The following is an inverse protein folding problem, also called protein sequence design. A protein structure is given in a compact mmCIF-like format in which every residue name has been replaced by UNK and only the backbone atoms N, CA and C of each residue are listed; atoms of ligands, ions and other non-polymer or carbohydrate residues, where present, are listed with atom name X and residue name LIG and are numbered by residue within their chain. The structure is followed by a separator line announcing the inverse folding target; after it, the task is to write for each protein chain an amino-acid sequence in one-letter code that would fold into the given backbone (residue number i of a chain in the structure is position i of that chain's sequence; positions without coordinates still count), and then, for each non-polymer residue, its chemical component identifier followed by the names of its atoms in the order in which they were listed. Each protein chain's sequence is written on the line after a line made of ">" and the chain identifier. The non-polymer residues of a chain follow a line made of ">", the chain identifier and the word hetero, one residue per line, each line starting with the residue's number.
data_IF_411872304574
#
_entry.id   IF_411872304574
#
_cell.length_a   1.000
_cell.length_b   1.000
_cell.length_c   1.000
_cell.angle_alpha   90.00
_cell.angle_beta   90.00
_cell.angle_gamma   90.00
#
_symmetry.space_group_name_H-M   'P 1'
#
loop_
_entity.id
_entity.type
_entity.pdbx_description
1 polymer ?
2 non-polymer ?
3 water ?
#
# COMPACT_ATOMS: atom_id res chain seq x y z
N UNK A 10 -6.33 10.76 -30.97
CA UNK A 10 -5.01 11.43 -30.74
C UNK A 10 -4.75 11.66 -29.26
N UNK A 11 -4.54 12.91 -28.88
CA UNK A 11 -4.29 13.24 -27.49
C UNK A 11 -5.46 12.78 -26.64
N UNK A 12 -6.55 12.42 -27.31
CA UNK A 12 -7.76 11.94 -26.64
C UNK A 12 -7.62 10.49 -26.19
N UNK A 13 -7.27 9.59 -27.11
CA UNK A 13 -7.15 8.19 -26.71
C UNK A 13 -5.90 7.91 -25.88
N UNK A 14 -4.84 8.68 -26.11
CA UNK A 14 -3.59 8.52 -25.35
C UNK A 14 -3.86 8.86 -23.90
N UNK A 15 -4.47 10.02 -23.67
CA UNK A 15 -4.78 10.47 -22.33
C UNK A 15 -5.85 9.60 -21.66
N UNK A 16 -6.81 9.11 -22.44
CA UNK A 16 -7.87 8.27 -21.89
C UNK A 16 -7.25 6.99 -21.31
N UNK A 17 -6.29 6.40 -22.03
CA UNK A 17 -5.63 5.19 -21.58
C UNK A 17 -4.79 5.48 -20.34
N UNK A 18 -4.10 6.63 -20.33
CA UNK A 18 -3.29 7.05 -19.20
C UNK A 18 -4.12 7.13 -17.94
N UNK A 19 -5.23 7.85 -18.03
CA UNK A 19 -6.13 8.01 -16.91
C UNK A 19 -6.74 6.66 -16.50
N UNK A 20 -7.04 5.83 -17.48
CA UNK A 20 -7.63 4.54 -17.17
C UNK A 20 -6.61 3.63 -16.52
N UNK A 21 -5.37 3.71 -16.99
CA UNK A 21 -4.30 2.90 -16.45
C UNK A 21 -4.00 3.38 -15.02
N UNK A 22 -4.16 4.67 -14.78
CA UNK A 22 -3.92 5.24 -13.45
C UNK A 22 -4.90 4.65 -12.44
N UNK A 23 -6.17 4.57 -12.84
CA UNK A 23 -7.22 4.02 -11.98
C UNK A 23 -6.98 2.56 -11.63
N UNK A 24 -6.43 1.83 -12.59
CA UNK A 24 -6.15 0.40 -12.42
C UNK A 24 -5.00 0.12 -11.44
N UNK A 25 -4.37 1.20 -10.94
CA UNK A 25 -3.27 1.07 -10.00
C UNK A 25 -3.69 1.18 -8.55
N UNK A 26 -4.91 1.62 -8.30
CA UNK A 26 -5.43 1.73 -6.94
C UNK A 26 -6.77 1.01 -6.79
N UNK A 27 -6.99 0.42 -5.61
CA UNK A 27 -8.21 -0.32 -5.35
C UNK A 27 -9.23 0.60 -4.68
N UNK A 28 -8.79 1.83 -4.39
CA UNK A 28 -9.64 2.79 -3.73
C UNK A 28 -10.23 3.82 -4.68
N UNK A 29 -11.33 4.43 -4.26
CA UNK A 29 -11.98 5.47 -5.03
C UNK A 29 -11.05 6.67 -4.92
N UNK A 30 -10.83 7.43 -5.99
CA UNK A 30 -9.96 8.62 -5.90
C UNK A 30 -10.63 9.85 -6.53
N UNK A 31 -10.33 11.02 -6.00
CA UNK A 31 -10.86 12.28 -6.52
C UNK A 31 -10.07 12.54 -7.81
N UNK A 32 -10.51 13.51 -8.62
CA UNK A 32 -9.80 13.79 -9.86
C UNK A 32 -8.45 14.42 -9.56
N UNK A 33 -8.39 15.22 -8.50
CA UNK A 33 -7.12 15.86 -8.15
C UNK A 33 -6.11 14.82 -7.74
N UNK A 34 -6.56 13.79 -7.03
CA UNK A 34 -5.65 12.72 -6.62
C UNK A 34 -5.13 12.01 -7.87
N UNK A 35 -6.04 11.66 -8.76
CA UNK A 35 -5.63 10.99 -10.00
C UNK A 35 -4.64 11.84 -10.77
N UNK A 36 -4.94 13.13 -10.90
CA UNK A 36 -4.06 14.05 -11.60
C UNK A 36 -2.66 13.97 -10.98
N UNK A 37 -2.60 13.97 -9.65
CA UNK A 37 -1.32 13.90 -8.97
C UNK A 37 -0.59 12.60 -9.25
N UNK A 38 -1.31 11.48 -9.26
CA UNK A 38 -0.65 10.22 -9.57
C UNK A 38 -0.03 10.30 -10.97
N UNK A 39 -0.77 10.89 -11.91
CA UNK A 39 -0.27 11.04 -13.27
C UNK A 39 0.93 11.99 -13.30
N UNK A 40 0.85 13.07 -12.52
CA UNK A 40 1.95 14.03 -12.46
C UNK A 40 3.18 13.37 -11.88
N UNK A 41 2.99 12.32 -11.09
CA UNK A 41 4.14 11.66 -10.50
C UNK A 41 4.81 10.72 -11.48
N UNK A 42 4.09 10.33 -12.52
CA UNK A 42 4.65 9.46 -13.54
C UNK A 42 5.23 10.29 -14.67
N UNK A 43 5.23 11.61 -14.48
CA UNK A 43 5.76 12.49 -15.50
C UNK A 43 4.79 12.73 -16.64
N UNK A 44 3.50 12.70 -16.36
CA UNK A 44 2.51 12.97 -17.40
C UNK A 44 2.17 14.45 -17.43
N UNK A 45 2.15 15.02 -18.63
CA UNK A 45 1.87 16.45 -18.80
C UNK A 45 0.38 16.82 -18.86
N UNK A 46 -0.49 15.92 -18.43
CA UNK A 46 -1.93 16.15 -18.44
C UNK A 46 -2.37 17.19 -17.42
N UNK A 47 -3.31 18.06 -17.80
CA UNK A 47 -3.81 19.09 -16.89
C UNK A 47 -4.95 18.54 -16.07
N UNK A 48 -5.35 19.26 -15.02
CA UNK A 48 -6.43 18.78 -14.16
C UNK A 48 -7.77 18.77 -14.87
N UNK A 49 -8.01 19.81 -15.65
CA UNK A 49 -9.25 19.93 -16.38
C UNK A 49 -9.40 18.72 -17.30
N UNK A 50 -8.32 18.38 -18.00
CA UNK A 50 -8.33 17.25 -18.92
C UNK A 50 -8.61 15.96 -18.18
N UNK A 51 -7.96 15.80 -17.03
CA UNK A 51 -8.14 14.61 -16.23
C UNK A 51 -9.59 14.50 -15.82
N UNK A 52 -10.16 15.63 -15.42
CA UNK A 52 -11.56 15.66 -14.99
C UNK A 52 -12.51 15.30 -16.13
N UNK A 53 -12.26 15.84 -17.33
CA UNK A 53 -13.13 15.55 -18.47
C UNK A 53 -13.04 14.09 -18.89
N UNK A 54 -11.84 13.56 -18.87
CA UNK A 54 -11.65 12.18 -19.27
C UNK A 54 -12.44 11.26 -18.35
N UNK A 55 -12.28 11.48 -17.05
CA UNK A 55 -12.96 10.70 -16.03
C UNK A 55 -14.48 10.77 -16.15
N UNK A 56 -15.00 11.96 -16.45
CA UNK A 56 -16.43 12.15 -16.61
C UNK A 56 -16.88 11.43 -17.86
N UNK A 57 -15.98 11.34 -18.85
CA UNK A 57 -16.29 10.65 -20.09
C UNK A 57 -16.27 9.15 -19.84
N UNK A 58 -15.25 8.68 -19.13
CA UNK A 58 -15.15 7.25 -18.80
C UNK A 58 -16.36 6.86 -17.96
N UNK A 59 -16.82 7.75 -17.09
CA UNK A 59 -17.96 7.47 -16.22
C UNK A 59 -19.22 7.20 -17.04
N UNK A 60 -19.51 8.10 -17.99
CA UNK A 60 -20.68 7.99 -18.86
C UNK A 60 -20.63 6.72 -19.71
N UNK A 61 -19.44 6.32 -20.12
CA UNK A 61 -19.27 5.12 -20.92
C UNK A 61 -19.32 3.88 -20.04
N UNK A 62 -19.50 4.09 -18.74
CA UNK A 62 -19.55 2.97 -17.82
C UNK A 62 -18.21 2.27 -17.65
N UNK A 63 -17.12 2.96 -17.96
CA UNK A 63 -15.79 2.38 -17.81
C UNK A 63 -15.23 2.59 -16.40
N UNK A 64 -15.83 3.51 -15.64
CA UNK A 64 -15.42 3.73 -14.25
C UNK A 64 -16.67 4.10 -13.47
N UNK A 65 -16.71 3.74 -12.20
CA UNK A 65 -17.85 4.10 -11.37
C UNK A 65 -17.54 5.42 -10.65
N UNK A 66 -18.58 6.20 -10.41
CA UNK A 66 -18.44 7.49 -9.74
C UNK A 66 -19.38 7.62 -8.55
N UNK A 67 -18.95 8.35 -7.54
CA UNK A 67 -19.77 8.51 -6.36
C UNK A 67 -19.32 9.77 -5.66
N UNK A 68 -20.21 10.38 -4.88
CA UNK A 68 -19.93 11.63 -4.17
C UNK A 68 -19.54 11.39 -2.73
N UNK A 69 -18.56 12.14 -2.22
CA UNK A 69 -18.20 11.97 -0.83
C UNK A 69 -19.11 12.89 -0.02
N UNK A 70 -19.09 12.74 1.30
CA UNK A 70 -19.92 13.57 2.17
C UNK A 70 -19.71 15.05 1.91
N UNK A 71 -18.49 15.47 1.60
CA UNK A 71 -18.26 16.89 1.35
C UNK A 71 -18.54 17.30 -0.10
N UNK A 72 -19.33 16.50 -0.80
CA UNK A 72 -19.69 16.84 -2.17
C UNK A 72 -18.67 16.55 -3.26
N UNK A 73 -17.52 16.02 -2.90
CA UNK A 73 -16.48 15.73 -3.87
C UNK A 73 -16.72 14.41 -4.62
N UNK A 74 -16.57 14.44 -5.95
CA UNK A 74 -16.72 13.25 -6.77
C UNK A 74 -15.44 12.43 -6.69
N UNK A 75 -15.57 11.12 -6.55
CA UNK A 75 -14.43 10.23 -6.49
C UNK A 75 -14.71 9.08 -7.44
N UNK A 76 -13.65 8.56 -8.05
CA UNK A 76 -13.80 7.50 -9.02
C UNK A 76 -13.13 6.18 -8.75
N UNK A 77 -13.60 5.17 -9.47
CA UNK A 77 -13.04 3.85 -9.38
C UNK A 77 -13.37 2.94 -10.55
N UNK A 78 -12.36 2.21 -10.99
CA UNK A 78 -12.48 1.24 -12.06
C UNK A 78 -12.74 -0.04 -11.26
N UNK A 79 -13.92 -0.62 -11.44
CA UNK A 79 -14.33 -1.81 -10.70
C UNK A 79 -14.14 -3.14 -11.43
N UNK A 80 -14.05 -4.22 -10.66
CA UNK A 80 -13.81 -5.56 -11.21
C UNK A 80 -14.88 -6.08 -12.20
N UNK A 81 -16.15 -6.02 -11.82
CA UNK A 81 -17.19 -6.55 -12.70
C UNK A 81 -17.77 -5.54 -13.66
N UNK A 82 -18.46 -6.06 -14.65
CA UNK A 82 -19.14 -5.23 -15.62
C UNK A 82 -20.57 -5.26 -15.14
N UNK A 83 -20.88 -6.23 -14.29
CA UNK A 83 -22.23 -6.38 -13.74
C UNK A 83 -22.68 -5.11 -13.06
N UNK A 84 -23.99 -4.89 -13.08
CA UNK A 84 -24.55 -3.72 -12.42
C UNK A 84 -24.32 -3.96 -10.94
N UNK A 85 -23.69 -3.01 -10.25
CA UNK A 85 -23.44 -3.16 -8.82
C UNK A 85 -23.37 -1.82 -8.11
N UNK A 86 -23.23 -1.89 -6.79
CA UNK A 86 -23.15 -0.68 -5.98
C UNK A 86 -21.99 -0.83 -5.01
N UNK A 87 -21.82 0.12 -4.11
CA UNK A 87 -20.69 0.02 -3.25
C UNK A 87 -20.87 0.40 -1.81
N UNK A 88 -20.02 -0.20 -0.99
CA UNK A 88 -19.93 0.07 0.43
C UNK A 88 -18.55 0.78 0.44
N UNK A 89 -18.51 2.06 0.72
CA UNK A 89 -17.22 2.76 0.68
C UNK A 89 -16.74 3.24 2.03
N UNK A 90 -15.43 3.28 2.19
CA UNK A 90 -14.86 3.81 3.42
C UNK A 90 -14.70 5.31 3.15
N UNK A 91 -15.37 6.12 3.96
CA UNK A 91 -15.26 7.55 3.76
C UNK A 91 -13.86 8.04 4.14
N UNK A 92 -13.12 7.26 4.92
CA UNK A 92 -11.78 7.67 5.35
C UNK A 92 -10.67 7.39 4.33
N UNK A 93 -10.59 6.16 3.81
CA UNK A 93 -9.55 5.83 2.86
C UNK A 93 -10.04 5.63 1.43
N UNK A 94 -11.34 5.43 1.27
CA UNK A 94 -11.87 5.24 -0.07
C UNK A 94 -11.93 3.79 -0.49
N UNK A 95 -11.57 2.89 0.42
CA UNK A 95 -11.64 1.46 0.13
C UNK A 95 -13.11 1.10 -0.18
N UNK A 96 -13.33 0.14 -1.05
CA UNK A 96 -14.69 -0.18 -1.42
C UNK A 96 -14.96 -1.64 -1.73
N UNK A 97 -16.22 -2.02 -1.54
CA UNK A 97 -16.69 -3.38 -1.79
C UNK A 97 -17.80 -3.31 -2.85
N UNK A 98 -17.66 -4.11 -3.89
CA UNK A 98 -18.66 -4.14 -4.94
C UNK A 98 -19.79 -4.98 -4.37
N UNK A 99 -21.00 -4.41 -4.33
CA UNK A 99 -22.14 -5.13 -3.76
C UNK A 99 -23.36 -5.13 -4.64
N UNK A 100 -24.13 -6.20 -4.55
CA UNK A 100 -25.34 -6.31 -5.36
C UNK A 100 -26.51 -6.62 -4.42
N UNK A 101 -27.64 -5.97 -4.68
CA UNK A 101 -28.82 -6.16 -3.87
C UNK A 101 -30.02 -6.34 -4.77
N UNK A 102 -30.33 -7.59 -5.13
CA UNK A 102 -31.47 -7.90 -5.99
C UNK A 102 -32.80 -7.31 -5.51
N UNK A 103 -33.04 -7.34 -4.20
CA UNK A 103 -34.29 -6.83 -3.64
C UNK A 103 -34.39 -5.32 -3.77
N UNK A 104 -33.24 -4.68 -3.74
CA UNK A 104 -33.19 -3.23 -3.87
C UNK A 104 -33.53 -2.92 -5.31
N UNK A 105 -32.93 -3.68 -6.23
CA UNK A 105 -33.19 -3.47 -7.64
C UNK A 105 -34.68 -3.56 -7.97
N UNK A 106 -35.34 -4.62 -7.51
CA UNK A 106 -36.77 -4.82 -7.77
C UNK A 106 -37.61 -3.72 -7.14
N UNK A 107 -37.25 -3.33 -5.91
CA UNK A 107 -37.96 -2.28 -5.19
C UNK A 107 -37.86 -0.97 -5.95
N UNK A 108 -36.66 -0.69 -6.47
CA UNK A 108 -36.42 0.54 -7.21
C UNK A 108 -37.18 0.57 -8.54
N UNK A 109 -37.45 -0.60 -9.10
CA UNK A 109 -38.18 -0.64 -10.35
C UNK A 109 -39.66 -0.48 -10.11
N UNK A 110 -40.17 -1.18 -9.11
CA UNK A 110 -41.58 -1.15 -8.74
C UNK A 110 -42.02 0.25 -8.27
N UNK A 111 -41.14 0.95 -7.59
CA UNK A 111 -41.44 2.29 -7.11
C UNK A 111 -41.61 3.24 -8.28
N UNK A 112 -40.70 3.18 -9.24
CA UNK A 112 -40.79 4.05 -10.40
C UNK A 112 -41.97 3.63 -11.28
N UNK A 113 -42.04 2.34 -11.60
CA UNK A 113 -43.10 1.81 -12.44
C UNK A 113 -44.46 2.23 -11.89
N UNK A 114 -44.58 2.17 -10.58
CA UNK A 114 -45.80 2.50 -9.88
C UNK A 114 -46.18 3.97 -9.92
N UNK A 115 -45.22 4.90 -9.94
CA UNK A 115 -45.61 6.31 -9.99
C UNK A 115 -45.53 6.87 -11.40
N UNK A 116 -45.50 5.97 -12.38
CA UNK A 116 -45.49 6.37 -13.77
C UNK A 116 -44.27 7.12 -14.27
N UNK A 117 -43.12 6.88 -13.63
CA UNK A 117 -41.90 7.53 -14.05
C UNK A 117 -41.22 6.67 -15.09
N UNK A 118 -40.53 7.31 -16.01
CA UNK A 118 -39.87 6.63 -17.12
C UNK A 118 -38.37 6.92 -17.11
N UNK A 119 -37.59 6.17 -17.89
CA UNK A 119 -36.13 6.33 -17.93
C UNK A 119 -35.57 6.36 -16.51
N UNK A 120 -35.90 5.33 -15.74
CA UNK A 120 -35.45 5.24 -14.36
C UNK A 120 -33.97 5.01 -14.22
N UNK A 121 -33.40 5.59 -13.17
CA UNK A 121 -32.00 5.46 -12.85
C UNK A 121 -31.96 5.58 -11.33
N UNK A 122 -31.07 4.86 -10.70
CA UNK A 122 -31.03 4.99 -9.26
C UNK A 122 -29.61 5.07 -8.77
N UNK A 123 -29.42 5.67 -7.61
CA UNK A 123 -28.09 5.71 -7.03
C UNK A 123 -28.19 5.15 -5.63
N UNK A 124 -27.37 4.14 -5.39
CA UNK A 124 -27.33 3.47 -4.10
C UNK A 124 -25.88 3.29 -3.67
N UNK A 125 -25.49 3.86 -2.54
CA UNK A 125 -24.13 3.73 -2.03
C UNK A 125 -24.16 3.69 -0.49
N UNK A 126 -23.33 2.82 0.09
CA UNK A 126 -23.24 2.68 1.53
C UNK A 126 -21.89 3.26 1.99
N UNK A 127 -21.95 4.19 2.95
CA UNK A 127 -20.75 4.83 3.47
C UNK A 127 -20.48 4.38 4.89
N UNK A 128 -19.23 4.11 5.19
CA UNK A 128 -18.88 3.73 6.55
C UNK A 128 -17.42 4.00 6.78
N UNK A 129 -16.91 3.44 7.86
CA UNK A 129 -15.51 3.61 8.20
C UNK A 129 -14.96 2.22 8.45
N UNK A 130 -14.04 1.79 7.59
CA UNK A 130 -13.43 0.47 7.71
C UNK A 130 -12.59 0.38 8.98
N UNK A 131 -12.40 -0.84 9.47
CA UNK A 131 -11.63 -1.09 10.69
C UNK A 131 -10.29 -0.37 10.70
N UNK A 132 -9.54 -0.50 9.61
CA UNK A 132 -8.24 0.15 9.55
C UNK A 132 -8.34 1.61 9.88
N UNK A 133 -9.21 2.32 9.19
CA UNK A 133 -9.35 3.74 9.47
C UNK A 133 -9.96 3.99 10.84
N UNK A 134 -10.87 3.11 11.28
CA UNK A 134 -11.52 3.26 12.57
C UNK A 134 -10.49 3.49 13.69
N UNK A 135 -9.27 2.99 13.51
CA UNK A 135 -8.21 3.20 14.50
C UNK A 135 -7.24 4.27 14.01
N UNK A 136 -7.63 5.54 14.13
CA UNK A 136 -6.81 6.66 13.67
C UNK A 136 -6.08 7.40 14.81
N UNK B 11 19.94 14.27 23.19
CA UNK B 11 20.09 14.52 21.73
C UNK B 11 20.07 13.22 20.93
N UNK B 12 20.84 12.23 21.40
CA UNK B 12 20.92 10.94 20.73
C UNK B 12 19.76 10.02 21.08
N UNK B 13 18.97 10.41 22.08
CA UNK B 13 17.84 9.62 22.49
C UNK B 13 16.61 10.12 21.70
N UNK B 14 16.69 11.35 21.20
CA UNK B 14 15.62 11.95 20.39
C UNK B 14 15.89 11.46 18.98
N UNK B 15 17.17 11.41 18.65
CA UNK B 15 17.63 10.97 17.35
C UNK B 15 17.22 9.51 17.17
N UNK B 16 17.42 8.74 18.23
CA UNK B 16 17.11 7.31 18.25
C UNK B 16 15.61 7.04 18.11
N UNK B 17 14.80 7.86 18.76
CA UNK B 17 13.36 7.70 18.70
C UNK B 17 12.84 7.98 17.30
N UNK B 18 13.42 8.98 16.65
CA UNK B 18 13.03 9.36 15.30
C UNK B 18 13.33 8.25 14.29
N UNK B 19 14.52 7.68 14.38
CA UNK B 19 14.90 6.61 13.48
C UNK B 19 13.95 5.43 13.65
N UNK B 20 13.67 5.12 14.91
CA UNK B 20 12.77 4.02 15.24
C UNK B 20 11.36 4.28 14.74
N UNK B 21 10.93 5.54 14.82
CA UNK B 21 9.61 5.93 14.34
C UNK B 21 9.57 5.89 12.82
N UNK B 22 10.71 6.20 12.19
CA UNK B 22 10.78 6.15 10.73
C UNK B 22 10.58 4.69 10.27
N UNK B 23 11.19 3.75 10.99
CA UNK B 23 11.07 2.32 10.67
C UNK B 23 9.67 1.76 10.86
N UNK B 24 8.91 2.37 11.77
CA UNK B 24 7.56 1.91 12.04
C UNK B 24 6.53 2.42 11.03
N UNK B 25 6.98 3.20 10.06
CA UNK B 25 6.11 3.73 9.02
C UNK B 25 6.12 2.90 7.76
N UNK B 26 7.14 2.05 7.61
CA UNK B 26 7.26 1.16 6.45
C UNK B 26 7.22 -0.31 6.89
N UNK B 27 6.91 -1.20 5.96
CA UNK B 27 6.86 -2.63 6.25
C UNK B 27 7.96 -3.38 5.53
N UNK B 28 8.71 -2.67 4.71
CA UNK B 28 9.79 -3.27 3.96
C UNK B 28 11.13 -3.02 4.64
N UNK B 29 12.12 -3.77 4.21
CA UNK B 29 13.46 -3.58 4.70
C UNK B 29 13.92 -2.33 3.92
N UNK B 30 14.61 -1.42 4.58
CA UNK B 30 15.10 -0.21 3.89
C UNK B 30 16.57 0.05 4.24
N UNK B 31 17.32 0.51 3.26
CA UNK B 31 18.73 0.81 3.46
C UNK B 31 18.78 2.03 4.38
N UNK B 32 19.96 2.35 4.90
CA UNK B 32 20.10 3.50 5.80
C UNK B 32 19.84 4.75 4.96
N UNK B 33 20.41 4.78 3.76
CA UNK B 33 20.21 5.90 2.85
C UNK B 33 18.73 6.20 2.64
N UNK B 34 17.93 5.14 2.47
CA UNK B 34 16.50 5.32 2.27
C UNK B 34 15.82 5.85 3.51
N UNK B 35 16.18 5.34 4.68
CA UNK B 35 15.57 5.84 5.90
C UNK B 35 15.98 7.28 6.06
N UNK B 36 17.24 7.58 5.79
CA UNK B 36 17.71 8.95 5.91
C UNK B 36 16.81 9.83 5.04
N UNK B 37 16.61 9.43 3.78
CA UNK B 37 15.75 10.19 2.89
C UNK B 37 14.36 10.38 3.47
N UNK B 38 13.84 9.38 4.17
CA UNK B 38 12.51 9.51 4.78
C UNK B 38 12.51 10.54 5.90
N UNK B 39 13.57 10.53 6.71
CA UNK B 39 13.69 11.49 7.79
C UNK B 39 13.90 12.88 7.21
N UNK B 40 14.67 12.97 6.13
CA UNK B 40 14.92 14.24 5.50
C UNK B 40 13.63 14.80 4.95
N UNK B 41 12.65 13.95 4.69
CA UNK B 41 11.40 14.46 4.14
C UNK B 41 10.47 14.96 5.23
N UNK B 42 10.68 14.48 6.44
CA UNK B 42 9.87 14.89 7.59
C UNK B 42 10.38 16.23 8.09
N UNK B 43 11.54 16.64 7.59
CA UNK B 43 12.12 17.88 8.05
C UNK B 43 13.05 17.65 9.22
N UNK B 44 13.65 16.47 9.26
CA UNK B 44 14.59 16.17 10.33
C UNK B 44 15.99 16.53 9.84
N UNK B 45 16.77 17.19 10.69
CA UNK B 45 18.12 17.56 10.31
C UNK B 45 19.10 16.52 10.84
N UNK B 46 19.11 15.35 10.23
CA UNK B 46 20.02 14.31 10.68
C UNK B 46 20.85 13.84 9.51
N UNK B 47 22.15 13.68 9.73
CA UNK B 47 23.02 13.22 8.68
C UNK B 47 22.99 11.71 8.54
N UNK B 48 23.45 11.23 7.39
CA UNK B 48 23.47 9.81 7.07
C UNK B 48 24.26 8.98 8.10
N UNK B 49 25.42 9.50 8.50
CA UNK B 49 26.26 8.79 9.46
C UNK B 49 25.44 8.50 10.71
N UNK B 50 24.83 9.55 11.26
CA UNK B 50 24.02 9.38 12.45
C UNK B 50 22.97 8.31 12.22
N UNK B 51 22.28 8.37 11.10
CA UNK B 51 21.24 7.41 10.79
C UNK B 51 21.79 5.99 10.70
N UNK B 52 22.88 5.83 9.96
CA UNK B 52 23.52 4.54 9.79
C UNK B 52 23.88 4.02 11.18
N UNK B 53 24.54 4.86 11.96
CA UNK B 53 24.96 4.51 13.32
C UNK B 53 23.82 4.09 14.25
N UNK B 54 22.72 4.81 14.20
CA UNK B 54 21.61 4.51 15.07
C UNK B 54 21.02 3.15 14.74
N UNK B 55 20.85 2.88 13.46
CA UNK B 55 20.32 1.59 13.04
C UNK B 55 21.25 0.46 13.47
N UNK B 56 22.54 0.63 13.25
CA UNK B 56 23.50 -0.41 13.62
C UNK B 56 23.40 -0.68 15.11
N UNK B 57 23.14 0.39 15.88
CA UNK B 57 22.99 0.28 17.32
C UNK B 57 21.69 -0.45 17.63
N UNK B 58 20.59 -0.01 16.99
CA UNK B 58 19.29 -0.66 17.18
C UNK B 58 19.37 -2.15 16.83
N UNK B 59 20.13 -2.48 15.80
CA UNK B 59 20.27 -3.88 15.39
C UNK B 59 20.98 -4.65 16.49
N UNK B 60 22.11 -4.13 16.95
CA UNK B 60 22.87 -4.77 18.02
C UNK B 60 21.98 -5.01 19.24
N UNK B 61 21.08 -4.08 19.52
CA UNK B 61 20.19 -4.20 20.66
C UNK B 61 19.00 -5.16 20.39
N UNK B 62 18.87 -5.63 19.15
CA UNK B 62 17.77 -6.53 18.82
C UNK B 62 16.46 -5.80 18.58
N UNK B 63 16.52 -4.48 18.49
CA UNK B 63 15.31 -3.69 18.27
C UNK B 63 14.91 -3.55 16.79
N UNK B 64 15.77 -3.95 15.86
CA UNK B 64 15.46 -3.95 14.42
C UNK B 64 16.32 -5.05 13.81
N UNK B 65 15.84 -5.63 12.72
CA UNK B 65 16.62 -6.68 12.06
C UNK B 65 17.37 -6.15 10.85
N UNK B 66 18.55 -6.70 10.61
CA UNK B 66 19.38 -6.27 9.50
C UNK B 66 19.62 -7.46 8.60
N UNK B 67 19.80 -7.19 7.32
CA UNK B 67 20.00 -8.27 6.39
C UNK B 67 20.72 -7.66 5.21
N UNK B 68 21.46 -8.48 4.45
CA UNK B 68 22.21 -7.99 3.29
C UNK B 68 21.60 -8.31 1.96
N UNK B 69 21.49 -7.31 1.10
CA UNK B 69 20.96 -7.54 -0.24
C UNK B 69 22.10 -8.20 -1.01
N UNK B 70 21.79 -8.79 -2.16
CA UNK B 70 22.82 -9.41 -2.98
C UNK B 70 23.85 -8.36 -3.41
N UNK B 71 23.46 -7.10 -3.46
CA UNK B 71 24.42 -6.07 -3.83
C UNK B 71 25.36 -5.76 -2.68
N UNK B 72 25.20 -6.49 -1.57
CA UNK B 72 26.08 -6.27 -0.43
C UNK B 72 25.63 -5.14 0.49
N UNK B 73 24.47 -4.56 0.18
CA UNK B 73 23.93 -3.44 0.94
C UNK B 73 23.04 -3.86 2.11
N UNK B 74 23.27 -3.29 3.28
CA UNK B 74 22.49 -3.60 4.48
C UNK B 74 21.14 -2.93 4.43
N UNK B 75 20.08 -3.63 4.82
CA UNK B 75 18.75 -3.05 4.83
C UNK B 75 18.11 -3.44 6.16
N UNK B 76 17.26 -2.55 6.69
CA UNK B 76 16.66 -2.76 8.00
C UNK B 76 15.15 -2.82 8.05
N UNK B 77 14.64 -3.37 9.16
CA UNK B 77 13.21 -3.47 9.38
C UNK B 77 12.84 -3.70 10.84
N UNK B 78 11.81 -3.03 11.30
CA UNK B 78 11.36 -3.23 12.66
C UNK B 78 10.30 -4.30 12.54
N UNK B 79 10.65 -5.52 12.94
CA UNK B 79 9.74 -6.65 12.84
C UNK B 79 8.63 -6.64 13.86
N UNK B 80 7.55 -7.38 13.60
CA UNK B 80 6.38 -7.42 14.47
C UNK B 80 6.59 -8.11 15.81
N UNK B 81 7.27 -9.24 15.79
CA UNK B 81 7.49 -10.02 17.00
C UNK B 81 8.84 -9.86 17.62
N UNK B 82 8.97 -10.43 18.82
CA UNK B 82 10.22 -10.39 19.55
C UNK B 82 10.84 -11.77 19.51
N UNK B 83 10.03 -12.75 19.10
CA UNK B 83 10.51 -14.13 19.04
C UNK B 83 11.62 -14.21 18.02
N UNK B 84 12.53 -15.15 18.25
CA UNK B 84 13.63 -15.36 17.33
C UNK B 84 12.97 -15.79 16.03
N UNK B 85 13.35 -15.17 14.92
CA UNK B 85 12.77 -15.53 13.64
C UNK B 85 13.74 -15.10 12.54
N UNK B 86 13.40 -15.47 11.32
CA UNK B 86 14.18 -15.12 10.13
C UNK B 86 13.21 -14.56 9.08
N UNK B 87 13.69 -14.30 7.88
CA UNK B 87 12.75 -13.73 6.94
C UNK B 87 12.88 -14.22 5.53
N UNK B 88 11.79 -14.04 4.80
CA UNK B 88 11.71 -14.35 3.38
C UNK B 88 11.53 -12.95 2.81
N UNK B 89 12.49 -12.46 2.04
CA UNK B 89 12.37 -11.11 1.49
C UNK B 89 12.22 -11.08 0.00
N UNK B 90 11.64 -9.98 -0.49
CA UNK B 90 11.51 -9.74 -1.91
C UNK B 90 12.73 -8.87 -2.22
N UNK B 91 13.55 -9.29 -3.16
CA UNK B 91 14.73 -8.51 -3.48
C UNK B 91 14.36 -7.20 -4.17
N UNK B 92 13.18 -7.19 -4.79
CA UNK B 92 12.70 -6.03 -5.53
C UNK B 92 12.13 -4.87 -4.71
N UNK B 93 11.38 -5.17 -3.65
CA UNK B 93 10.77 -4.12 -2.86
C UNK B 93 11.04 -4.18 -1.37
N UNK B 94 11.69 -5.25 -0.92
CA UNK B 94 11.96 -5.37 0.50
C UNK B 94 10.78 -5.84 1.32
N UNK B 95 9.72 -6.32 0.65
CA UNK B 95 8.58 -6.84 1.39
C UNK B 95 9.11 -8.08 2.14
N UNK B 96 8.62 -8.35 3.35
CA UNK B 96 9.17 -9.48 4.07
C UNK B 96 8.22 -10.25 4.93
N UNK B 97 8.42 -11.56 4.99
CA UNK B 97 7.61 -12.41 5.84
C UNK B 97 8.50 -12.89 7.01
N UNK B 98 7.96 -12.79 8.22
CA UNK B 98 8.66 -13.25 9.40
C UNK B 98 8.38 -14.75 9.48
N UNK B 99 9.43 -15.54 9.34
CA UNK B 99 9.28 -16.98 9.34
C UNK B 99 10.09 -17.64 10.44
N UNK B 100 9.65 -18.84 10.83
CA UNK B 100 10.32 -19.60 11.86
C UNK B 100 10.49 -21.04 11.39
N UNK B 101 11.64 -21.62 11.75
CA UNK B 101 11.92 -22.99 11.36
C UNK B 101 12.56 -23.75 12.51
N UNK B 102 11.73 -24.39 13.35
CA UNK B 102 12.23 -25.16 14.48
C UNK B 102 13.32 -26.18 14.08
N UNK B 103 13.19 -26.74 12.88
CA UNK B 103 14.14 -27.74 12.38
C UNK B 103 15.49 -27.15 11.98
N UNK B 104 15.46 -25.94 11.44
CA UNK B 104 16.69 -25.27 11.06
C UNK B 104 17.39 -24.84 12.34
N UNK B 105 16.61 -24.61 13.39
CA UNK B 105 17.15 -24.20 14.66
C UNK B 105 17.84 -25.36 15.36
N UNK B 106 17.24 -26.55 15.28
CA UNK B 106 17.82 -27.73 15.91
C UNK B 106 19.05 -28.16 15.12
N UNK B 107 18.89 -28.19 13.79
CA UNK B 107 19.97 -28.58 12.88
C UNK B 107 21.19 -27.72 13.04
N UNK B 108 20.96 -26.42 13.21
CA UNK B 108 22.05 -25.46 13.36
C UNK B 108 22.76 -25.66 14.68
N UNK B 109 22.01 -25.75 15.76
CA UNK B 109 22.68 -25.93 17.03
C UNK B 109 23.40 -27.28 17.06
N UNK B 110 22.84 -28.27 16.38
CA UNK B 110 23.45 -29.60 16.34
C UNK B 110 24.80 -29.62 15.61
N UNK B 111 24.81 -28.99 14.44
CA UNK B 111 26.02 -28.91 13.61
C UNK B 111 27.21 -28.32 14.36
N UNK B 112 27.03 -27.17 14.98
CA UNK B 112 28.13 -26.54 15.70
C UNK B 112 28.61 -27.46 16.81
N UNK B 113 27.70 -27.78 17.73
CA UNK B 113 27.98 -28.66 18.85
C UNK B 113 28.83 -29.86 18.41
N UNK B 114 28.51 -30.41 17.24
CA UNK B 114 29.23 -31.55 16.75
C UNK B 114 30.68 -31.26 16.44
N UNK B 115 30.98 -30.07 15.92
CA UNK B 115 32.36 -29.77 15.57
C UNK B 115 33.10 -28.95 16.61
N UNK B 116 32.54 -28.93 17.82
CA UNK B 116 33.16 -28.22 18.91
C UNK B 116 33.21 -26.71 18.81
N UNK B 117 32.23 -26.11 18.14
CA UNK B 117 32.20 -24.67 18.02
C UNK B 117 31.36 -24.10 19.16
N UNK B 118 31.77 -22.97 19.68
CA UNK B 118 31.11 -22.33 20.81
C UNK B 118 30.67 -20.89 20.50
N UNK B 119 29.72 -20.36 21.26
CA UNK B 119 29.20 -19.01 21.02
C UNK B 119 28.61 -19.01 19.61
N UNK B 120 27.64 -19.88 19.41
CA UNK B 120 27.01 -20.04 18.11
C UNK B 120 25.95 -19.03 17.71
N UNK B 121 26.13 -18.47 16.53
CA UNK B 121 25.19 -17.52 15.98
C UNK B 121 24.98 -17.97 14.56
N UNK B 122 23.86 -17.59 13.97
CA UNK B 122 23.62 -18.02 12.61
C UNK B 122 22.83 -17.00 11.84
N UNK B 123 22.97 -17.09 10.53
CA UNK B 123 22.24 -16.21 9.65
C UNK B 123 21.45 -17.06 8.66
N UNK B 124 20.14 -16.85 8.68
CA UNK B 124 19.25 -17.57 7.80
C UNK B 124 18.29 -16.59 7.15
N UNK B 125 18.39 -16.42 5.84
CA UNK B 125 17.50 -15.51 5.11
C UNK B 125 17.14 -16.11 3.74
N UNK B 126 15.88 -15.94 3.34
CA UNK B 126 15.40 -16.43 2.04
C UNK B 126 14.97 -15.25 1.15
N UNK B 127 15.53 -15.18 -0.04
CA UNK B 127 15.26 -14.10 -1.00
C UNK B 127 14.49 -14.59 -2.23
N UNK B 128 13.49 -13.82 -2.62
CA UNK B 128 12.74 -14.15 -3.82
C UNK B 128 12.23 -12.85 -4.38
N UNK B 129 11.31 -12.94 -5.33
CA UNK B 129 10.69 -11.77 -5.93
C UNK B 129 9.24 -12.09 -5.68
N UNK B 130 8.52 -11.20 -4.99
CA UNK B 130 7.10 -11.44 -4.70
C UNK B 130 6.21 -11.32 -5.94
N UNK B 131 4.93 -11.66 -5.79
CA UNK B 131 3.95 -11.64 -6.89
C UNK B 131 3.82 -10.28 -7.57
N UNK B 132 3.67 -9.24 -6.77
CA UNK B 132 3.51 -7.89 -7.30
C UNK B 132 4.75 -7.39 -8.03
N UNK B 133 5.92 -7.92 -7.67
CA UNK B 133 7.18 -7.48 -8.27
C UNK B 133 7.64 -8.19 -9.53
N UNK B 134 7.21 -9.43 -9.71
CA UNK B 134 7.61 -10.20 -10.87
C UNK B 134 7.24 -9.51 -12.19
N UNK B 135 6.21 -8.66 -12.14
CA UNK B 135 5.77 -7.96 -13.33
C UNK B 135 5.77 -6.45 -13.25
X LIG C 1 -10.65 3.00 5.33
X LIG D 1 -18.24 -0.12 -8.93
X LIG E 1 -28.73 -1.00 -8.83
X LIG F 1 12.73 -9.92 11.61
X LIG G 1 8.13 -7.00 -3.91
X LIG H 1 17.33 -19.00 14.03
#
# INVERSE_FOLDING_TARGET
>A
VTTAGPPVKGRATRQRAAVSAALQEVEEFRSAQELHDMLKHKGDAVGLTTVYRTLQSLADAGEVDVLRTAEGESVYRRCSTGDHHHHLVCRACGKAVEVEGPAVEKWAEAIAAEHGYVNVAHTVEIFGTCADCAGASGG
>B
VTTAGPPVKGRATRQRAAVSAALQEVEEFRSAQELHDMLKHKGDAVGLTTVYRTLQSLADAGEVDVLRTAEGESVYRRCSTGDHHHHLVCRACGKAVEVEGPAVEKWAEAIAAEHGYVNVAHTVEIFGTCADCAGASGG
>C hetero
1 ZN ZN
>D hetero
1 ZN ZN
>E hetero
1 ZN ZN
>F hetero
1 ZN ZN
>G hetero
1 ZN ZN
>H hetero
1 ZN ZN
#
